data_IF_734081587081
#
_entry.id   IF_734081587081
#
_cell.length_a   1.000
_cell.length_b   1.000
_cell.length_c   1.000
_cell.angle_alpha   90.00
_cell.angle_beta   90.00
_cell.angle_gamma   90.00
#
_symmetry.space_group_name_H-M   'P 1'
#
loop_
_entity.id
_entity.type
_entity.pdbx_description
1 polymer ?
#
# COMPACT_ATOMS: atom_id res chain seq x y z
N UNK A 1 -4.02 6.79 -24.84
CA UNK A 1 -4.46 5.62 -23.71
C UNK A 1 -3.94 5.51 -22.46
N UNK A 2 -4.58 5.77 -21.54
CA UNK A 2 -4.03 5.99 -20.07
C UNK A 2 -4.20 4.97 -19.65
N UNK A 3 -3.42 3.72 -19.49
CA UNK A 3 -3.09 2.14 -18.78
C UNK A 3 -3.24 3.01 -17.24
N UNK A 4 -3.18 1.87 -16.66
CA UNK A 4 -3.43 1.98 -15.05
C UNK A 4 -2.40 1.75 -14.63
N UNK A 5 -1.71 2.95 -13.81
CA UNK A 5 0.05 2.03 -13.46
C UNK A 5 0.05 2.15 -11.76
N UNK A 6 0.20 1.26 -11.58
CA UNK A 6 0.14 0.78 -9.89
C UNK A 6 1.62 1.40 -9.09
N UNK A 7 1.66 1.48 -8.80
CA UNK A 7 3.25 1.99 -7.69
C UNK A 7 2.99 1.42 -6.57
N UNK A 8 3.73 0.35 -5.58
CA UNK A 8 3.61 -0.81 -4.50
C UNK A 8 4.52 -0.54 -4.38
N UNK A 9 5.03 -0.76 -2.93
CA UNK A 9 5.47 -1.21 -1.71
C UNK A 9 5.41 -2.54 -1.48
N UNK A 10 6.78 -3.55 -1.23
CA UNK A 10 6.81 -4.90 -0.64
C UNK A 10 6.00 -4.50 1.08
N UNK A 11 5.47 -5.43 0.95
CA UNK A 11 4.23 -6.04 2.39
C UNK A 11 3.57 -4.53 2.96
N UNK A 12 2.99 -3.81 1.90
CA UNK A 12 1.93 -2.82 1.46
C UNK A 12 0.37 -3.73 1.59
N UNK A 13 0.38 -4.02 2.77
CA UNK A 13 -1.32 -4.52 2.94
C UNK A 13 -2.70 -3.74 1.91
N UNK A 14 -2.33 -2.30 2.10
CA UNK A 14 -3.21 -1.27 1.42
C UNK A 14 -3.26 -1.50 0.10
N UNK A 15 -1.87 -1.83 -0.47
CA UNK A 15 -1.76 -1.94 -1.77
C UNK A 15 -2.26 -3.49 -2.35
N UNK A 16 -2.69 -4.39 -1.71
CA UNK A 16 -3.11 -5.66 -1.77
C UNK A 16 -4.23 -5.47 -1.96
N UNK A 17 -5.29 -4.56 -1.27
CA UNK A 17 -6.46 -4.42 -1.09
C UNK A 17 -7.37 -3.87 -2.84
N UNK A 18 -5.66 -2.48 -2.78
CA UNK A 18 -5.96 -2.11 -3.83
C UNK A 18 -5.64 -3.27 -5.57
N UNK A 19 -5.15 -3.87 -5.55
CA UNK A 19 -4.85 -4.93 -6.68
C UNK A 19 -6.23 -5.90 -6.50
N UNK A 20 -7.00 -6.44 -5.45
CA UNK A 20 -7.97 -7.30 -5.76
C UNK A 20 -9.10 -6.51 -5.90
N UNK A 21 -9.29 -5.02 -5.65
CA UNK A 21 -10.13 -4.00 -6.15
C UNK A 21 -10.32 -4.12 -8.39
N UNK A 22 -9.07 -3.64 -8.35
CA UNK A 22 -8.85 -3.22 -9.55
C UNK A 22 -8.72 -5.06 -10.47
N UNK A 23 -8.41 -6.48 -10.17
CA UNK A 23 -8.81 -7.34 -10.74
C UNK A 23 -10.15 -8.09 -10.47
N UNK A 24 -11.24 -7.69 -9.64
CA UNK A 24 -12.48 -7.52 -9.34
C UNK A 24 -13.29 -6.61 -10.74
N UNK A 25 -12.59 -5.58 -10.53
CA UNK A 25 -13.38 -4.68 -11.90
C UNK A 25 -12.82 -5.24 -13.43
N UNK A 26 -11.94 -6.28 -13.41
CA UNK A 26 -11.35 -6.65 -14.51
C UNK A 26 -10.51 -5.92 -15.21
N UNK A 27 -10.04 -4.74 -14.80
CA UNK A 27 -9.01 -3.78 -14.92
C UNK A 27 -7.20 -4.31 -15.56
N UNK A 28 -7.30 -3.52 -16.77
CA UNK A 28 -5.61 -3.92 -17.06
C UNK A 28 -4.96 -3.04 -15.90
N UNK A 29 -3.77 -3.51 -15.31
CA UNK A 29 -3.10 -2.58 -14.58
C UNK A 29 -1.72 -3.12 -14.52
N UNK A 30 -0.57 -2.25 -14.90
CA UNK A 30 1.12 -2.36 -14.22
C UNK A 30 0.94 -2.31 -13.02
N UNK A 31 1.54 -3.18 -12.48
CA UNK A 31 2.30 -2.96 -10.86
C UNK A 31 3.95 -2.72 -11.32
N UNK A 32 4.24 -1.79 -10.85
CA UNK A 32 5.75 -1.41 -10.80
C UNK A 32 6.34 -0.91 -9.50
N UNK A 33 7.04 -1.92 -8.47
CA UNK A 33 7.36 -1.82 -7.20
C UNK A 33 8.76 -1.11 -7.44
N UNK A 34 8.35 0.17 -6.47
CA UNK A 34 9.47 1.40 -6.35
C UNK A 34 10.02 1.16 -5.21
N UNK A 35 10.45 0.16 -4.10
CA UNK A 35 11.03 -0.07 -2.73
C UNK A 35 12.69 -0.21 -3.09
N UNK A 36 12.92 0.92 -3.56
CA UNK A 36 14.66 1.66 -3.76
C UNK A 36 15.16 2.12 -2.65
N UNK A 37 14.73 2.32 -1.55
CA UNK A 37 15.06 2.82 -0.28
C UNK A 37 14.07 2.27 0.88
N UNK A 38 14.61 1.21 1.28
CA UNK A 38 13.46 0.15 2.67
C UNK A 38 14.49 1.49 3.92
N UNK A 39 15.35 1.66 4.10
CA UNK A 39 16.03 2.85 4.98
C UNK A 39 15.46 3.51 5.63
N UNK A 40 14.08 3.89 5.19
CA UNK A 40 13.35 5.58 5.48
C UNK A 40 12.01 4.88 6.43
N UNK A 41 11.28 4.00 6.82
CA UNK A 41 10.40 3.32 7.47
C UNK A 41 10.82 3.10 9.23
N UNK A 42 11.94 2.96 9.43
CA UNK A 42 11.81 2.27 10.56
C UNK A 42 12.05 4.26 11.96
N UNK A 43 12.34 5.33 10.80
CA UNK A 43 12.54 6.72 11.55
C UNK A 43 10.90 7.05 11.32
N UNK A 44 10.13 5.87 11.39
CA UNK A 44 9.02 6.34 11.62
C UNK A 44 7.80 6.01 12.78
N UNK A 45 9.10 5.09 13.60
CA UNK A 45 8.81 4.48 14.74
C UNK A 45 8.92 6.14 15.67
N UNK A 46 7.69 6.62 15.89
CA UNK A 46 7.58 7.96 16.96
C UNK A 46 5.89 8.78 16.73
N UNK A 47 5.34 7.41 17.32
CA UNK A 47 4.16 7.79 17.83
C UNK A 47 2.64 7.98 17.24
N UNK A 48 1.86 7.43 16.55
CA UNK A 48 0.70 8.03 15.89
C UNK A 48 -0.32 6.58 15.69
N UNK A 49 -0.19 5.82 16.59
CA UNK A 49 -1.30 5.00 16.76
C UNK A 49 -2.64 5.87 17.80
N UNK A 50 -2.84 6.64 18.00
CA UNK A 50 -3.19 7.33 18.72
C UNK A 50 -5.30 6.61 18.88
N UNK A 51 -4.90 5.66 19.53
CA UNK A 51 -6.46 5.35 20.42
C UNK A 51 -7.58 4.46 19.27
N UNK A 52 -7.24 3.50 18.41
CA UNK A 52 -8.58 3.10 18.89
C UNK A 52 -9.46 2.21 19.30
N UNK A 53 -10.04 2.32 20.08
CA UNK A 53 -11.09 1.86 21.00
C UNK A 53 -10.59 1.31 22.28
N UNK A 54 -11.28 2.14 23.23
CA UNK A 54 -11.41 1.49 24.44
C UNK A 54 -11.66 -0.33 24.75
N UNK A 55 -11.10 -1.35 25.39
CA UNK A 55 -12.00 -2.09 25.90
C UNK A 55 -10.80 -2.90 27.35
N UNK A 56 -11.47 -2.61 28.00
CA UNK A 56 -11.51 -3.36 29.88
C UNK A 56 -10.25 -3.07 30.45
#
# INVERSE_FOLDING_TARGET
MSGITVYTKPNCQQCRATFRALDKAGLDYTAIDISVDTEARESQCGCQHGRVSDAA
#
